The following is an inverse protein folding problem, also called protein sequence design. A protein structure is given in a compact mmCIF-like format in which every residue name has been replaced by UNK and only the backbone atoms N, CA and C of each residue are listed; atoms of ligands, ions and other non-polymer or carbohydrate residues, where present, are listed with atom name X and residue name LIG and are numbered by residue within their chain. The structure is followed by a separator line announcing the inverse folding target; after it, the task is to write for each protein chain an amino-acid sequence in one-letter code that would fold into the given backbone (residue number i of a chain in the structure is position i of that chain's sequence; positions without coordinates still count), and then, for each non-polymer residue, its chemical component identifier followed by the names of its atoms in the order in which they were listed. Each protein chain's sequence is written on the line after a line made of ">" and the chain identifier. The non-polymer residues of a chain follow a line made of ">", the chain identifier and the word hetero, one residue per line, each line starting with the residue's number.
data_IF_649720285464
#
_entry.id   IF_649720285464
#
_cell.length_a   1.000
_cell.length_b   1.000
_cell.length_c   1.000
_cell.angle_alpha   90.00
_cell.angle_beta   90.00
_cell.angle_gamma   90.00
#
_symmetry.space_group_name_H-M   'P 1'
#
loop_
_entity.id
_entity.type
_entity.pdbx_description
1 polymer ?
#
# COMPACT_ATOMS: atom_id res chain seq x y z
N UNK A 1 -7.37 -0.35 -13.70
CA UNK A 1 -7.07 0.54 -12.88
C UNK A 1 -5.57 1.53 -12.69
N UNK A 2 -4.50 1.06 -13.08
CA UNK A 2 -3.48 0.69 -12.80
C UNK A 2 -3.03 1.90 -11.92
N UNK A 3 -3.01 3.24 -12.08
CA UNK A 3 -2.69 4.28 -10.80
C UNK A 3 -3.50 4.24 -9.60
N UNK A 4 -5.10 4.06 -9.43
CA UNK A 4 -5.81 4.24 -8.46
C UNK A 4 -4.92 3.74 -7.17
N UNK A 5 -4.30 2.66 -7.13
CA UNK A 5 -4.02 2.22 -5.61
C UNK A 5 -2.90 3.03 -5.00
N UNK A 6 -1.85 3.31 -6.45
CA UNK A 6 -0.69 4.53 -6.04
C UNK A 6 -1.34 5.74 -5.39
N UNK A 7 -2.64 5.83 -6.24
CA UNK A 7 -3.02 7.45 -5.76
C UNK A 7 -3.47 7.06 -4.44
N UNK A 8 -3.93 6.05 -4.08
CA UNK A 8 -5.17 5.75 -2.42
C UNK A 8 -3.87 5.69 -1.62
N UNK A 9 -2.58 5.02 -2.00
CA UNK A 9 -1.69 4.81 -1.19
C UNK A 9 -0.76 6.30 -0.74
N UNK A 10 -1.08 6.84 -1.32
CA UNK A 10 -0.77 8.59 -1.38
C UNK A 10 -1.59 9.04 -0.82
N UNK A 11 -2.79 9.04 -0.37
CA UNK A 11 -3.76 9.95 0.11
C UNK A 11 -3.67 9.75 1.01
N UNK A 12 -3.91 8.26 1.49
CA UNK A 12 -4.04 7.60 2.96
C UNK A 12 -2.49 7.68 4.06
N UNK A 13 -1.23 8.22 3.35
CA UNK A 13 -0.47 8.83 4.01
C UNK A 13 -0.30 9.98 4.03
N UNK A 14 -0.76 10.87 2.96
CA UNK A 14 -0.91 12.46 3.38
C UNK A 14 -1.72 12.88 4.31
N UNK A 15 -2.77 11.85 4.44
CA UNK A 15 -4.05 12.13 5.56
C UNK A 15 -3.59 11.70 6.91
N UNK A 16 -3.07 10.59 6.75
CA UNK A 16 -2.28 10.44 8.56
C UNK A 16 -1.29 11.40 8.75
N UNK A 17 -0.07 11.23 7.91
CA UNK A 17 0.79 11.66 8.13
C UNK A 17 0.76 13.65 8.53
N UNK A 18 -0.46 14.13 7.68
CA UNK A 18 -0.80 15.58 7.56
C UNK A 18 -1.49 15.98 9.34
N UNK A 19 -2.23 14.98 9.41
CA UNK A 19 -3.43 14.97 10.51
C UNK A 19 -2.60 15.30 12.17
N UNK A 20 -1.17 13.80 12.07
CA UNK A 20 -0.23 13.69 12.96
C UNK A 20 0.80 14.93 13.17
N UNK A 21 0.86 15.61 12.04
CA UNK A 21 1.93 16.77 12.20
C UNK A 21 0.89 17.81 12.70
N UNK A 22 -0.25 18.18 12.53
CA UNK A 22 -0.76 19.05 12.82
C UNK A 22 -0.93 18.92 14.42
N UNK A 23 -1.15 17.26 15.33
CA UNK A 23 -0.96 17.39 16.42
C UNK A 23 0.64 17.30 16.91
N UNK A 24 1.23 17.38 15.95
CA UNK A 24 2.55 17.55 16.39
C UNK A 24 3.33 16.33 17.10
N UNK A 25 3.31 15.43 16.60
CA UNK A 25 3.44 13.83 16.58
C UNK A 25 3.84 12.95 14.96
N UNK A 26 5.28 13.36 14.81
CA UNK A 26 6.13 13.48 13.45
C UNK A 26 6.06 12.10 13.43
N UNK A 27 6.00 10.94 13.79
CA UNK A 27 6.19 9.72 13.25
C UNK A 27 4.94 9.17 12.23
N UNK A 28 4.02 9.47 12.31
CA UNK A 28 2.20 9.62 11.59
C UNK A 28 2.93 9.38 9.97
N UNK A 29 3.83 10.11 9.58
CA UNK A 29 3.64 9.62 8.41
C UNK A 29 4.52 8.23 7.82
N UNK A 30 5.48 7.85 8.66
CA UNK A 30 5.57 6.62 8.84
C UNK A 30 4.71 5.20 9.09
N UNK A 31 3.70 6.05 10.09
CA UNK A 31 1.96 5.24 9.82
C UNK A 31 1.51 4.81 8.92
N UNK A 32 1.12 6.25 8.48
CA UNK A 32 0.09 6.30 7.11
C UNK A 32 1.17 5.64 6.21
N UNK A 33 1.92 5.51 5.83
CA UNK A 33 3.18 4.09 4.93
C UNK A 33 3.29 3.01 5.50
N UNK A 34 3.11 2.53 6.39
CA UNK A 34 2.70 1.04 7.10
C UNK A 34 1.51 0.79 6.88
N UNK A 35 0.26 1.61 6.81
CA UNK A 35 -1.09 1.62 7.02
C UNK A 35 -1.59 0.93 4.95
N UNK A 36 -0.70 1.90 4.34
CA UNK A 36 -0.84 1.38 3.19
C UNK A 36 -0.04 0.93 2.18
N UNK A 37 0.61 0.60 2.71
CA UNK A 37 1.88 -0.68 2.11
C UNK A 37 1.62 -1.86 2.88
N UNK A 38 1.05 -2.03 4.14
CA UNK A 38 0.16 -3.08 4.47
C UNK A 38 -1.13 -3.65 3.81
N UNK A 39 -1.56 -2.22 3.77
CA UNK A 39 -3.60 -3.09 3.20
C UNK A 39 -3.17 -3.13 1.74
N UNK A 40 -2.71 -2.93 0.66
CA UNK A 40 -2.19 -3.14 -0.34
C UNK A 40 -1.33 -4.55 -0.31
N UNK A 41 -0.43 -4.45 0.51
CA UNK A 41 0.60 -6.31 0.15
C UNK A 41 -1.25 -6.99 0.61
N UNK A 42 -1.50 -7.06 1.54
CA UNK A 42 -2.40 -8.27 2.17
C UNK A 42 -3.93 -8.22 1.13
N UNK A 43 -4.43 -6.81 0.22
CA UNK A 43 -5.25 -7.59 -0.66
C UNK A 43 -4.25 -8.30 -1.79
N UNK A 44 -3.07 -8.08 -2.31
CA UNK A 44 -2.21 -9.00 -3.19
C UNK A 44 -2.49 -10.17 -2.76
N UNK A 45 -2.16 -10.61 -1.50
CA UNK A 45 -1.95 -11.93 -0.63
C UNK A 45 -3.72 -12.75 -1.01
N UNK A 46 -5.07 -11.75 -0.46
CA UNK A 46 -6.00 -11.96 -0.96
C UNK A 46 -6.09 -12.62 -2.15
N UNK A 47 -5.86 -12.12 -3.46
CA UNK A 47 -5.63 -12.35 -4.63
C UNK A 47 -5.29 -13.27 -4.83
N UNK A 48 -4.25 -13.79 -4.52
CA UNK A 48 -3.09 -14.93 -4.66
C UNK A 48 -3.90 -15.77 -4.26
N UNK A 49 -4.69 -16.04 -2.80
CA UNK A 49 -5.43 -16.97 -2.16
C UNK A 49 -6.72 -17.27 -3.50
N UNK A 50 -7.26 -16.15 -4.08
CA UNK A 50 -8.52 -16.63 -4.82
C UNK A 50 -7.95 -17.25 -6.30
N UNK A 51 -7.00 -16.62 -6.72
CA UNK A 51 -6.73 -17.44 -7.83
C UNK A 51 -6.14 -18.86 -7.15
N UNK A 52 -5.33 -18.90 -6.31
CA UNK A 52 -4.81 -20.59 -6.02
C UNK A 52 -6.85 -21.62 -5.92
N UNK A 53 -7.37 -20.69 -4.94
CA UNK A 53 -8.79 -21.61 -4.83
C UNK A 53 -9.29 -21.90 -6.02
N UNK A 54 -9.38 -20.82 -7.33
CA UNK A 54 -10.29 -21.58 -8.57
C UNK A 54 -9.39 -22.09 -9.13
N UNK A 55 -7.80 -22.26 -9.23
CA UNK A 55 -6.85 -22.89 -10.02
C UNK A 55 -6.85 -24.61 -9.68
N UNK A 56 -6.99 -24.31 -8.09
CA UNK A 56 -6.50 -25.59 -7.45
C UNK A 56 -6.96 -25.89 -6.34
N UNK A 57 -8.05 -25.39 -5.70
CA UNK A 57 -8.69 -25.54 -4.89
C UNK A 57 -10.22 -25.79 -5.16
N UNK A 58 -10.62 -26.12 -6.17
CA UNK A 58 -11.94 -27.02 -6.52
C UNK A 58 -12.89 -25.57 -5.90
N UNK A 59 -12.32 -24.53 -5.95
CA UNK A 59 -13.48 -23.50 -5.47
C UNK A 59 -13.80 -24.05 -3.73
N UNK A 60 -12.99 -24.62 -3.33
CA UNK A 60 -13.19 -24.58 -1.55
C UNK A 60 -12.06 -24.23 -1.32
N UNK A 61 -11.94 -23.00 -0.02
CA UNK A 61 -11.02 -22.58 0.49
C UNK A 61 -10.44 -23.31 1.80
N UNK A 62 -10.91 -24.81 2.17
CA UNK A 62 -10.98 -25.01 3.19
C UNK A 62 -9.45 -26.05 2.38
N UNK A 63 -9.75 -26.30 1.30
CA UNK A 63 -8.13 -27.25 0.53
C UNK A 63 -6.90 -26.37 0.23
N UNK A 64 -7.10 -24.88 1.05
CA UNK A 64 -5.73 -24.22 0.81
C UNK A 64 -5.16 -24.34 1.77
N UNK A 65 -3.84 -24.40 1.68
CA UNK A 65 -3.14 -24.68 2.58
C UNK A 65 -1.95 -22.92 2.45
N UNK A 66 -2.06 -22.46 3.28
CA UNK A 66 -1.19 -21.65 3.04
C UNK A 66 -0.25 -20.95 2.31
N UNK A 67 0.88 -22.23 2.76
CA UNK A 67 2.09 -21.72 2.02
C UNK A 67 2.10 -22.34 0.53
N UNK A 68 0.94 -22.74 0.02
CA UNK A 68 0.66 -22.86 -1.71
C UNK A 68 0.36 -21.74 -2.24
N UNK A 69 0.10 -20.67 -1.67
CA UNK A 69 0.06 -19.36 -2.33
C UNK A 69 1.05 -19.27 -2.73
N UNK A 70 2.28 -19.69 -2.38
CA UNK A 70 3.90 -18.91 -2.74
C UNK A 70 5.00 -19.98 -3.08
N UNK A 71 4.25 -21.38 -2.95
CA UNK A 71 5.33 -22.43 -3.84
C UNK A 71 4.21 -23.13 -5.21
N UNK A 72 2.84 -22.40 -5.76
CA UNK A 72 2.34 -22.49 -6.72
C UNK A 72 2.71 -21.96 -7.52
N UNK A 73 3.36 -22.27 -9.11
CA UNK A 73 3.66 -20.76 -9.48
C UNK A 73 2.23 -20.58 -10.48
N UNK A 74 2.33 -19.41 -10.89
CA UNK A 74 1.81 -18.57 -11.40
C UNK A 74 0.61 -18.11 -10.73
N UNK A 75 0.83 -18.23 -9.49
CA UNK A 75 -0.54 -17.46 -9.00
C UNK A 75 -0.12 -16.16 -8.47
N UNK A 76 1.09 -15.83 -8.59
CA UNK A 76 1.21 -14.06 -8.56
C UNK A 76 1.64 -13.87 -10.30
N UNK A 77 1.12 -12.67 -10.71
CA UNK A 77 1.26 -12.40 -11.96
C UNK A 77 2.02 -10.89 -11.43
N UNK A 78 3.20 -10.85 -12.31
CA UNK A 78 4.02 -9.54 -12.81
C UNK A 78 3.20 -8.41 -12.50
N UNK A 79 2.34 -8.43 -13.52
CA UNK A 79 1.05 -6.98 -13.30
C UNK A 79 0.60 -7.16 -12.26
N UNK A 80 0.06 -7.77 -11.66
CA UNK A 80 -0.96 -7.26 -9.86
C UNK A 80 0.39 -7.10 -9.35
N UNK A 81 1.72 -7.88 -8.71
CA UNK A 81 2.16 -7.34 -8.00
C UNK A 81 3.13 -5.87 -7.61
N UNK A 82 3.52 -5.75 -9.01
CA UNK A 82 3.86 -4.83 -9.27
C UNK A 82 2.98 -2.99 -8.99
N UNK A 83 1.96 -3.36 -9.79
CA UNK A 83 1.07 -2.01 -9.52
C UNK A 83 0.11 -1.99 -8.76
N UNK A 84 0.00 -3.16 -8.14
CA UNK A 84 -0.88 -3.13 -6.73
C UNK A 84 -1.03 -3.28 -5.73
N UNK A 85 0.76 -4.14 -5.43
CA UNK A 85 1.46 -3.45 -3.99
C UNK A 85 2.85 -2.78 -3.84
N UNK A 86 3.41 -3.09 -4.49
CA UNK A 86 5.24 -2.74 -4.69
C UNK A 86 5.22 -1.01 -5.47
N UNK A 87 4.35 -1.06 -6.16
CA UNK A 87 4.26 0.75 -6.63
C UNK A 87 3.47 1.48 -5.68
N UNK A 88 2.36 1.51 -4.81
CA UNK A 88 1.66 1.75 -3.89
C UNK A 88 2.52 1.79 -2.52
N UNK A 89 3.49 0.93 -2.61
CA UNK A 89 4.28 1.19 -0.66
C UNK A 89 5.35 1.78 -1.41
N UNK A 90 5.72 1.48 -2.56
CA UNK A 90 7.19 2.03 -2.57
C UNK A 90 6.84 3.99 -2.26
N UNK A 91 5.52 5.14 -3.27
CA UNK A 91 5.13 5.58 -2.84
C UNK A 91 5.00 6.37 -1.66
N UNK A 92 4.48 5.13 -0.67
CA UNK A 92 4.08 5.75 0.36
C UNK A 92 5.41 6.00 1.59
N UNK A 93 6.13 4.98 1.07
CA UNK A 93 7.31 4.91 1.88
C UNK A 93 8.14 6.42 1.82
N UNK A 94 8.68 6.78 -0.18
CA UNK A 94 8.77 7.75 -0.41
C UNK A 94 8.12 9.20 0.31
N UNK A 95 7.01 9.12 0.34
CA UNK A 95 6.28 10.28 0.96
C UNK A 95 6.35 10.33 2.22
N UNK A 96 6.68 9.17 3.23
CA UNK A 96 7.03 8.88 4.80
C UNK A 96 8.05 9.74 4.68
N UNK A 97 9.02 9.74 4.30
CA UNK A 97 10.71 10.12 3.86
C UNK A 97 10.11 11.84 3.60
N UNK A 98 9.35 12.13 2.25
CA UNK A 98 9.91 13.67 1.98
C UNK A 98 8.51 14.00 2.81
N UNK A 99 7.47 13.75 2.93
CA UNK A 99 6.22 14.32 3.41
C UNK A 99 6.06 15.29 4.55
N UNK A 100 7.23 15.19 5.65
CA UNK A 100 7.45 16.64 6.37
C UNK A 100 7.32 17.80 6.20
N UNK A 101 8.42 17.55 4.79
CA UNK A 101 9.66 18.72 3.94
C UNK A 101 8.71 19.59 3.48
N UNK A 102 7.81 19.01 2.26
CA UNK A 102 6.89 18.93 1.42
C UNK A 102 5.77 19.86 2.02
N UNK A 103 5.59 19.65 3.23
CA UNK A 103 4.14 19.67 3.72
C UNK A 103 4.72 21.80 4.62
N UNK A 104 5.96 21.39 5.01
CA UNK A 104 6.50 22.72 5.74
C UNK A 104 6.70 23.38 4.15
N UNK A 105 7.12 23.18 3.03
CA UNK A 105 7.68 23.98 1.79
C UNK A 105 5.78 24.61 1.22
N UNK A 106 4.90 24.17 1.05
CA UNK A 106 3.90 23.87 0.82
C UNK A 106 3.07 25.25 1.78
N UNK A 107 3.01 25.30 2.80
CA UNK A 107 2.54 26.29 4.39
C UNK A 107 3.55 27.54 4.31
N UNK A 108 4.52 27.50 3.43
CA UNK A 108 5.50 28.42 3.56
C UNK A 108 4.94 29.09 2.57
N UNK A 109 5.21 28.79 1.16
CA UNK A 109 4.35 29.29 0.09
C UNK A 109 2.93 29.58 0.18
N UNK A 110 2.02 29.09 0.69
CA UNK A 110 0.62 29.36 1.23
C UNK A 110 0.49 30.90 1.87
N UNK A 111 1.34 30.55 3.17
CA UNK A 111 1.10 32.06 4.03
C UNK A 111 2.15 32.93 3.38
N UNK A 112 2.74 33.32 2.45
CA UNK A 112 3.54 34.06 1.92
C UNK A 112 4.56 34.64 2.84
N UNK A 113 5.34 33.81 3.32
CA UNK A 113 6.69 34.31 4.22
C UNK A 113 7.83 34.67 3.15
#
# INVERSE_FOLDING_TARGET
>A
MKLLHALMALALTIALGAAGTAAGVSWTWWFGAGVAAGGFAMREIAQAEYRWIEHHGGGLRSALRWSSIWTTPGIWTEKSWLWDAALPAALAVALAAYGPALLAKAATALLGA
#
